data_IF_089555840598
#
_entry.id   IF_089555840598
#
_cell.length_a   1.000
_cell.length_b   1.000
_cell.length_c   1.000
_cell.angle_alpha   90.00
_cell.angle_beta   90.00
_cell.angle_gamma   90.00
#
_symmetry.space_group_name_H-M   'P 1'
#
loop_
_entity.id
_entity.type
_entity.pdbx_description
1 polymer ?
#
# COMPACT_ATOMS: atom_id res chain seq x y z
N UNK A 1 -10.23 10.04 -27.98
CA UNK A 1 -9.63 8.59 -28.47
C UNK A 1 -8.61 7.66 -27.66
N UNK A 2 -9.52 6.91 -27.08
CA UNK A 2 -9.02 5.87 -25.60
C UNK A 2 -8.37 6.06 -24.43
N UNK A 3 -9.08 7.35 -23.51
CA UNK A 3 -8.83 7.82 -22.15
C UNK A 3 -9.26 6.69 -20.86
N UNK A 4 -10.16 5.38 -21.36
CA UNK A 4 -10.70 4.75 -20.81
C UNK A 4 -10.05 3.57 -20.48
N UNK A 5 -9.35 3.12 -21.84
CA UNK A 5 -8.55 1.77 -21.27
C UNK A 5 -7.69 1.84 -20.56
N UNK A 6 -6.17 3.10 -20.47
CA UNK A 6 -5.43 3.20 -19.62
C UNK A 6 -6.23 3.54 -18.11
N UNK A 7 -7.19 4.11 -18.26
CA UNK A 7 -7.56 4.44 -16.36
C UNK A 7 -8.16 2.96 -15.96
N UNK A 8 -9.14 2.38 -16.45
CA UNK A 8 -9.50 0.77 -16.36
C UNK A 8 -7.98 0.05 -15.82
N UNK A 9 -6.97 -0.09 -16.44
CA UNK A 9 -6.18 -1.30 -16.54
C UNK A 9 -5.55 -0.94 -15.71
N UNK A 10 -5.02 0.82 -15.21
CA UNK A 10 -4.11 1.36 -14.20
C UNK A 10 -4.85 0.49 -12.75
N UNK A 11 -6.38 1.12 -12.99
CA UNK A 11 -7.40 0.59 -11.50
C UNK A 11 -6.91 -0.64 -11.40
N UNK A 12 -7.32 -1.80 -12.47
CA UNK A 12 -7.21 -3.06 -12.00
C UNK A 12 -5.72 -3.92 -11.52
N UNK A 13 -5.12 -3.31 -11.94
CA UNK A 13 -3.52 -3.86 -11.60
C UNK A 13 -3.34 -3.21 -10.42
N UNK A 14 -3.65 -1.55 -9.67
CA UNK A 14 -3.83 -1.24 -8.41
C UNK A 14 -4.54 -2.37 -7.52
N UNK A 15 -5.90 -2.72 -7.52
CA UNK A 15 -6.38 -3.46 -7.15
C UNK A 15 -5.64 -4.86 -7.13
N UNK A 16 -5.28 -5.85 -7.80
CA UNK A 16 -3.95 -6.47 -7.74
C UNK A 16 -2.73 -6.50 -6.04
N UNK A 17 -2.43 -4.91 -6.72
CA UNK A 17 -1.37 -4.46 -5.37
C UNK A 17 -1.92 -4.49 -4.17
N UNK A 18 -2.73 -3.63 -4.24
CA UNK A 18 -3.65 -3.22 -2.73
C UNK A 18 -3.98 -5.03 -1.87
N UNK A 19 -3.83 -5.96 -2.93
CA UNK A 19 -4.90 -7.48 -2.50
C UNK A 19 -3.38 -7.54 -1.75
N UNK A 20 -1.69 -7.65 -2.20
CA UNK A 20 -0.76 -8.17 -2.23
C UNK A 20 -0.52 -7.46 -0.74
N UNK A 21 -0.75 -5.98 -0.91
CA UNK A 21 -0.27 -5.14 0.55
C UNK A 21 -1.67 -5.94 1.80
N UNK A 22 -2.57 -5.85 1.37
CA UNK A 22 -3.03 -6.69 2.40
C UNK A 22 -2.93 -7.69 2.81
N UNK A 23 -1.98 -8.65 1.98
CA UNK A 23 -2.00 -9.84 2.65
C UNK A 23 -0.49 -9.29 3.53
N UNK A 24 0.89 -9.06 3.21
CA UNK A 24 1.91 -8.61 3.57
C UNK A 24 1.54 -8.31 5.15
N UNK A 25 0.44 -7.16 5.02
CA UNK A 25 0.11 -6.61 6.47
C UNK A 25 -0.79 -7.70 7.34
N UNK A 26 -1.54 -8.45 6.88
CA UNK A 26 -2.18 -9.99 7.58
C UNK A 26 -0.68 -10.43 8.33
N UNK A 27 0.17 -11.16 7.65
CA UNK A 27 1.04 -11.61 7.35
C UNK A 27 2.16 -10.69 8.84
N UNK A 28 2.19 -9.80 9.03
CA UNK A 28 2.88 -8.51 9.83
C UNK A 28 2.10 -8.83 11.17
N UNK A 29 0.62 -8.59 11.06
CA UNK A 29 0.25 -8.69 12.22
C UNK A 29 -0.14 -10.06 12.79
N UNK A 30 -0.25 -11.13 11.80
CA UNK A 30 -0.36 -12.82 12.45
C UNK A 30 1.09 -12.97 13.01
N UNK A 31 2.25 -12.78 12.69
CA UNK A 31 3.60 -12.82 13.17
C UNK A 31 4.62 -11.66 13.11
N UNK A 32 4.27 -10.85 13.86
CA UNK A 32 5.26 -9.50 13.88
C UNK A 32 7.20 -10.02 14.52
N UNK A 33 7.19 -10.82 14.78
CA UNK A 33 8.62 -11.39 15.15
C UNK A 33 9.34 -11.92 13.80
N UNK A 34 8.71 -12.33 12.88
CA UNK A 34 8.94 -12.72 11.41
C UNK A 34 10.15 -11.71 10.68
N UNK A 35 11.37 -12.51 10.63
CA UNK A 35 12.69 -11.29 10.09
C UNK A 35 11.94 -10.33 8.86
N UNK A 36 11.32 -11.14 7.76
CA UNK A 36 10.44 -10.61 6.80
C UNK A 36 9.51 -9.16 6.89
N UNK A 37 9.13 -9.19 8.49
CA UNK A 37 7.84 -8.36 8.50
C UNK A 37 8.81 -6.41 8.77
N UNK A 38 9.74 -6.46 8.95
CA UNK A 38 10.36 -4.93 8.92
C UNK A 38 10.82 -4.62 6.97
N UNK A 39 10.94 -5.58 6.11
CA UNK A 39 10.91 -5.56 4.58
C UNK A 39 9.61 -4.92 4.05
N UNK A 40 8.66 -6.06 4.44
CA UNK A 40 7.01 -6.31 3.95
C UNK A 40 6.66 -4.67 4.31
N UNK A 41 6.86 -4.05 5.82
CA UNK A 41 6.26 -2.90 6.04
C UNK A 41 7.08 -1.99 5.52
N UNK A 42 8.58 -1.76 4.88
CA UNK A 42 8.89 -0.65 4.07
C UNK A 42 8.07 -0.93 2.30
N UNK A 43 8.18 -2.24 2.30
CA UNK A 43 7.25 -2.27 0.64
C UNK A 43 5.93 -1.61 1.07
N UNK A 44 5.09 -1.62 2.23
CA UNK A 44 3.87 -1.30 1.76
C UNK A 44 4.21 0.43 2.04
N UNK A 45 5.19 0.88 2.72
CA UNK A 45 5.30 2.24 2.42
C UNK A 45 5.78 2.99 1.35
N UNK A 46 6.75 2.46 0.33
CA UNK A 46 6.89 2.38 -1.19
C UNK A 46 6.20 2.20 -1.90
N UNK A 47 5.01 1.47 -1.69
CA UNK A 47 3.84 1.07 -2.21
C UNK A 47 2.73 2.68 -3.06
N UNK A 48 2.79 2.95 -1.23
CA UNK A 48 1.85 4.51 -1.39
C UNK A 48 2.37 5.63 -2.20
N UNK A 49 4.20 5.91 -1.95
CA UNK A 49 4.70 7.01 -2.48
C UNK A 49 4.65 6.43 -3.85
N UNK A 50 4.76 5.14 -4.94
CA UNK A 50 4.60 4.52 -5.75
C UNK A 50 3.36 5.39 -6.47
N UNK A 51 2.12 4.92 -5.59
CA UNK A 51 1.14 5.56 -6.23
C UNK A 51 0.63 6.92 -6.27
N UNK A 52 1.17 7.62 -5.42
CA UNK A 52 1.07 9.01 -5.46
C UNK A 52 2.04 9.84 -6.68
N UNK A 53 3.13 9.06 -6.78
CA UNK A 53 4.47 9.71 -7.83
C UNK A 53 3.51 9.16 -9.69
N UNK A 54 2.99 7.93 -9.62
CA UNK A 54 2.10 7.27 -10.86
C UNK A 54 0.90 8.50 -10.97
N UNK A 55 -0.02 8.72 -10.00
CA UNK A 55 -1.02 9.24 -10.46
C UNK A 55 -0.49 10.89 -10.48
N UNK A 56 0.59 11.78 -10.06
CA UNK A 56 0.98 12.70 -10.40
C UNK A 56 1.94 13.17 -11.74
N UNK A 57 2.47 11.70 -12.27
CA UNK A 57 1.99 11.78 -13.51
C UNK A 57 1.14 12.32 -14.26
N UNK A 58 0.70 11.04 -14.08
CA UNK A 58 -1.08 10.77 -15.54
C UNK A 58 -1.89 10.71 -14.40
N UNK A 59 -2.55 12.22 -14.65
CA UNK A 59 -3.42 12.92 -14.02
C UNK A 59 -5.08 12.25 -14.32
N UNK A 60 -5.00 11.75 -15.56
CA UNK A 60 -6.00 11.05 -16.28
C UNK A 60 -6.19 9.77 -15.82
N UNK A 61 -5.22 9.33 -14.52
CA UNK A 61 -5.74 7.78 -13.91
C UNK A 61 -6.73 7.56 -12.96
N UNK A 62 -7.23 8.66 -12.06
CA UNK A 62 -7.95 9.08 -10.82
C UNK A 62 -8.14 10.84 -10.82
N UNK A 63 -9.15 10.28 -9.76
CA UNK A 63 -9.49 12.01 -8.89
C UNK A 63 -8.20 12.29 -7.87
N UNK A 64 -7.79 13.56 -7.88
CA UNK A 64 -7.04 13.38 -6.79
C UNK A 64 -7.72 13.06 -5.40
N UNK A 65 -9.13 12.55 -5.10
CA UNK A 65 -9.77 11.77 -3.95
C UNK A 65 -9.67 10.71 -4.07
N UNK A 66 -9.52 9.81 -5.40
CA UNK A 66 -9.44 8.59 -5.60
C UNK A 66 -8.27 8.12 -4.92
N UNK A 67 -6.98 8.86 -5.44
CA UNK A 67 -5.83 8.21 -5.59
C UNK A 67 -5.23 8.62 -4.21
N UNK A 68 -5.83 9.75 -3.58
CA UNK A 68 -5.58 9.81 -2.16
C UNK A 68 -6.49 8.99 -1.18
N UNK A 69 -7.31 8.17 -1.36
CA UNK A 69 -7.99 7.77 -0.65
C UNK A 69 -7.18 6.29 -0.81
N UNK A 70 -6.36 5.76 -1.50
CA UNK A 70 -5.63 4.47 -1.89
C UNK A 70 -4.65 4.71 -1.25
N UNK A 71 -3.31 5.65 -1.26
CA UNK A 71 -2.72 6.26 -0.71
C UNK A 71 -2.62 6.08 0.73
N UNK A 72 -3.50 6.91 1.30
CA UNK A 72 -3.86 7.12 2.57
C UNK A 72 -4.02 5.49 3.48
N UNK A 73 -5.09 4.79 2.80
CA UNK A 73 -5.04 3.72 2.68
C UNK A 73 -4.01 2.68 3.02
N UNK A 74 -2.80 2.61 2.40
CA UNK A 74 -1.91 2.12 2.45
C UNK A 74 -0.43 2.40 3.34
N UNK A 75 -1.00 3.65 3.74
CA UNK A 75 -0.17 4.40 4.73
C UNK A 75 -0.66 4.10 5.92
N UNK A 76 -2.01 3.62 5.77
CA UNK A 76 -2.34 3.21 7.48
C UNK A 76 -2.07 1.84 7.79
N UNK A 77 -2.20 1.34 6.75
CA UNK A 77 -1.58 -0.25 6.43
C UNK A 77 -0.37 -0.38 7.37
N UNK A 78 0.59 0.25 6.53
CA UNK A 78 2.15 0.64 7.14
C UNK A 78 2.16 1.08 8.38
N UNK A 79 2.02 1.87 8.87
CA UNK A 79 1.97 2.56 10.23
C UNK A 79 1.61 1.53 11.39
N UNK A 80 0.01 0.70 11.24
CA UNK A 80 -0.19 0.03 11.98
C UNK A 80 0.42 -1.40 12.10
N UNK A 81 1.31 -1.92 10.83
CA UNK A 81 2.02 -2.80 10.76
C UNK A 81 3.59 -2.67 11.58
N UNK A 82 4.07 -1.39 11.48
CA UNK A 82 5.23 -0.84 12.61
C UNK A 82 4.70 -0.58 13.93
N UNK A 83 3.85 -0.45 13.94
CA UNK A 83 3.26 -0.48 15.49
C UNK A 83 2.67 -1.88 15.96
N UNK A 84 2.72 -2.64 15.14
CA UNK A 84 2.69 -4.05 15.31
C UNK A 84 4.11 -4.64 16.04
N UNK A 85 4.75 -4.40 14.81
CA UNK A 85 6.36 -4.69 15.81
C UNK A 85 7.19 -4.27 16.29
N UNK A 86 6.49 -2.90 16.45
CA UNK A 86 7.41 -2.43 17.84
C UNK A 86 6.56 -2.41 19.19
N UNK A 87 5.57 -2.81 19.00
CA UNK A 87 4.55 -3.32 20.69
C UNK A 87 5.10 -4.77 20.62
N UNK A 88 5.54 -5.51 19.77
CA UNK A 88 5.47 -6.94 20.39
C UNK A 88 7.28 -6.77 20.76
N UNK A 89 8.31 -5.94 20.25
CA UNK A 89 9.58 -6.25 20.69
C UNK A 89 9.82 -5.22 21.95
N UNK A 90 8.82 -4.68 22.66
CA UNK A 90 8.44 -3.92 23.91
C UNK A 90 7.87 -5.12 24.73
N UNK A 91 7.28 -5.60 24.53
CA UNK A 91 6.88 -7.00 24.94
C UNK A 91 7.40 -8.23 25.34
N UNK A 92 8.66 -8.36 24.58
CA UNK A 92 9.76 -9.76 24.84
C UNK A 92 10.80 -8.82 25.73
#
# INVERSE_FOLDING_TARGET
MDSGFGRDTFWFHLFYILMSIMTLFSNVISDPSAFECISDVRLMEHTAESINLAAGSHPELGTPEEIHSVTEFVSQLSRLGRAAIKRHANAS
#
